data_IF_906739711333
#
_entry.id   IF_906739711333
#
_cell.length_a   1.000
_cell.length_b   1.000
_cell.length_c   1.000
_cell.angle_alpha   90.00
_cell.angle_beta   90.00
_cell.angle_gamma   90.00
#
_symmetry.space_group_name_H-M   'P 1'
#
loop_
_entity.id
_entity.type
_entity.pdbx_description
1 polymer ?
#
# COMPACT_ATOMS: atom_id res chain seq x y z
N UNK A 1 35.34 -42.50 -1.66
CA UNK A 1 35.48 -40.72 -1.00
C UNK A 1 35.26 -39.99 -2.33
N UNK A 2 36.05 -40.25 -3.33
CA UNK A 2 35.75 -39.40 -4.73
C UNK A 2 34.36 -39.68 -5.53
N UNK A 3 33.61 -40.88 -5.21
CA UNK A 3 32.27 -41.70 -5.53
C UNK A 3 31.29 -40.53 -4.70
N UNK A 4 31.47 -39.53 -3.59
CA UNK A 4 30.53 -38.76 -2.75
C UNK A 4 30.57 -37.29 -3.28
N UNK A 5 31.43 -37.18 -3.81
CA UNK A 5 31.83 -35.88 -4.46
C UNK A 5 31.49 -35.54 -5.44
N UNK A 6 31.37 -36.64 -6.45
CA UNK A 6 30.69 -36.76 -7.64
C UNK A 6 29.15 -36.93 -8.00
N UNK A 7 28.83 -37.25 -6.79
CA UNK A 7 27.10 -36.84 -6.35
C UNK A 7 26.70 -35.64 -5.54
N UNK A 8 27.55 -34.69 -4.91
CA UNK A 8 27.31 -33.64 -4.40
C UNK A 8 27.58 -32.94 -5.31
N UNK A 9 28.61 -32.53 -6.14
CA UNK A 9 28.64 -31.87 -7.58
C UNK A 9 27.18 -32.39 -8.59
N UNK A 10 27.08 -33.54 -8.98
CA UNK A 10 25.77 -33.14 -9.74
C UNK A 10 24.09 -33.39 -9.45
N UNK A 11 24.51 -32.70 -8.22
CA UNK A 11 22.73 -32.48 -7.47
C UNK A 11 23.13 -30.83 -7.94
N UNK A 12 23.85 -30.46 -7.96
CA UNK A 12 24.25 -28.64 -8.13
C UNK A 12 23.60 -28.40 -9.34
N UNK A 13 23.66 -28.95 -10.37
CA UNK A 13 23.25 -28.80 -12.08
C UNK A 13 21.80 -28.90 -12.49
N UNK A 14 21.42 -29.38 -11.51
CA UNK A 14 20.00 -29.85 -11.59
C UNK A 14 19.14 -28.49 -10.98
N UNK A 15 19.45 -27.99 -10.46
CA UNK A 15 18.44 -26.56 -9.91
C UNK A 15 18.91 -25.25 -10.64
N UNK A 16 18.29 -24.85 -11.46
CA UNK A 16 18.57 -23.59 -12.15
C UNK A 16 18.33 -22.00 -11.73
N UNK A 17 18.15 -22.24 -10.23
CA UNK A 17 18.06 -21.44 -8.88
C UNK A 17 19.74 -20.76 -9.30
N UNK A 18 20.28 -19.78 -10.09
CA UNK A 18 21.12 -18.68 -9.40
C UNK A 18 20.47 -18.33 -8.55
N UNK A 19 20.89 -18.13 -6.97
CA UNK A 19 20.83 -17.34 -6.13
C UNK A 19 21.37 -16.20 -6.50
N UNK A 20 20.12 -15.03 -7.20
CA UNK A 20 20.33 -14.07 -7.06
C UNK A 20 21.06 -13.30 -5.95
N UNK A 21 22.11 -12.87 -6.14
CA UNK A 21 23.10 -11.93 -4.96
C UNK A 21 21.90 -10.93 -4.24
N UNK A 22 22.41 -10.97 -3.05
CA UNK A 22 21.82 -9.91 -2.52
C UNK A 22 21.85 -8.71 -2.60
N UNK A 23 20.90 -7.98 -2.66
CA UNK A 23 21.46 -6.38 -3.46
C UNK A 23 21.74 -5.96 -2.48
N UNK A 24 22.25 -5.94 -1.41
CA UNK A 24 23.54 -5.17 -0.52
C UNK A 24 22.94 -3.38 -0.41
N UNK A 25 22.56 -2.53 -1.32
CA UNK A 25 22.34 -1.55 -1.11
C UNK A 25 20.82 -1.28 -1.22
N UNK A 26 19.60 -2.04 -1.71
CA UNK A 26 18.74 -2.38 -1.42
C UNK A 26 18.45 -3.31 0.07
N UNK A 27 19.26 -4.28 0.73
CA UNK A 27 18.80 -4.37 1.98
C UNK A 27 19.47 -3.15 3.64
N UNK A 28 20.24 -2.75 3.02
CA UNK A 28 20.82 -1.22 3.45
C UNK A 28 20.28 -0.04 3.42
N UNK A 29 19.26 0.31 2.50
CA UNK A 29 18.02 0.78 2.42
C UNK A 29 17.14 0.87 3.23
N UNK A 30 16.59 -0.64 2.94
CA UNK A 30 15.05 -1.15 3.85
C UNK A 30 15.66 -0.63 5.33
N UNK A 31 16.63 -0.95 5.84
CA UNK A 31 17.42 -1.00 7.58
C UNK A 31 17.18 0.34 7.67
N UNK A 32 17.94 1.42 7.09
CA UNK A 32 18.18 2.81 7.50
C UNK A 32 16.56 3.22 7.29
N UNK A 33 15.53 3.09 6.10
CA UNK A 33 14.47 3.50 6.41
C UNK A 33 13.70 3.24 6.98
N UNK A 34 13.41 2.17 7.78
CA UNK A 34 13.08 1.06 8.79
C UNK A 34 13.55 1.70 10.34
N UNK A 35 14.56 2.11 10.26
CA UNK A 35 15.40 2.95 11.73
C UNK A 35 14.67 3.98 12.00
N UNK A 36 14.65 5.22 10.79
CA UNK A 36 14.48 6.26 10.82
C UNK A 36 12.82 6.29 11.05
N UNK A 37 11.76 4.85 10.66
CA UNK A 37 10.30 5.69 10.87
C UNK A 37 10.02 5.15 11.85
N UNK A 38 11.06 4.04 12.69
CA UNK A 38 10.82 3.58 14.21
C UNK A 38 11.56 4.84 14.99
N UNK A 39 12.64 5.31 14.68
CA UNK A 39 12.94 6.39 15.17
C UNK A 39 12.43 7.87 15.38
N UNK A 40 11.59 7.64 14.32
CA UNK A 40 10.28 9.10 14.00
C UNK A 40 9.49 8.11 14.93
N UNK A 41 8.90 7.21 15.28
CA UNK A 41 7.44 6.74 15.39
C UNK A 41 7.87 6.94 17.14
N UNK A 42 8.58 5.97 17.69
CA UNK A 42 8.81 5.97 19.19
C UNK A 42 9.41 7.34 19.71
N UNK A 43 9.72 8.79 18.76
CA UNK A 43 9.84 9.75 19.29
C UNK A 43 8.71 10.37 19.58
N UNK A 44 7.85 10.00 18.55
CA UNK A 44 6.34 10.82 18.96
C UNK A 44 5.57 10.38 19.96
N UNK A 45 5.51 8.61 20.15
CA UNK A 45 4.65 8.03 21.26
C UNK A 45 5.39 8.38 22.80
N UNK A 46 7.30 8.56 22.59
CA UNK A 46 7.70 8.88 23.81
C UNK A 46 7.32 10.73 24.28
N UNK A 47 6.84 11.81 23.28
CA UNK A 47 6.75 13.20 23.42
C UNK A 47 5.39 12.36 24.14
N UNK A 48 4.32 11.77 23.98
CA UNK A 48 2.75 11.52 24.40
C UNK A 48 3.05 10.79 25.54
N UNK A 49 4.05 10.59 25.75
CA UNK A 49 4.16 9.05 26.99
C UNK A 49 2.73 9.32 28.47
N UNK A 50 2.20 10.62 28.46
CA UNK A 50 0.94 11.30 29.53
C UNK A 50 -0.46 10.81 28.96
N UNK A 51 -0.86 10.50 28.00
CA UNK A 51 -2.61 10.37 27.09
C UNK A 51 -2.69 9.04 27.49
N UNK A 52 -3.84 9.64 28.38
CA UNK A 52 -5.02 8.21 28.85
C UNK A 52 -6.01 8.11 28.38
N UNK A 53 -6.91 8.82 27.07
CA UNK A 53 -7.88 8.89 27.22
C UNK A 53 -7.67 8.07 25.55
N UNK A 54 -8.60 6.98 25.01
CA UNK A 54 -9.37 6.60 24.31
C UNK A 54 -9.30 7.55 22.85
N UNK A 55 -10.01 8.48 22.76
CA UNK A 55 -9.86 9.60 22.07
C UNK A 55 -8.86 9.98 21.40
N UNK A 56 -7.83 9.83 22.19
CA UNK A 56 -6.66 10.69 21.92
C UNK A 56 -5.81 9.32 21.23
N UNK A 57 -5.96 8.62 21.45
CA UNK A 57 -5.35 6.92 20.92
C UNK A 57 -5.62 6.84 19.68
N UNK A 58 -7.16 7.00 19.43
CA UNK A 58 -7.69 5.94 18.45
C UNK A 58 -8.13 7.65 17.24
N UNK A 59 -8.49 8.36 17.56
CA UNK A 59 -8.61 10.10 16.90
C UNK A 59 -7.53 11.18 16.72
N UNK A 60 -6.33 10.68 17.52
CA UNK A 60 -5.13 12.05 17.78
C UNK A 60 -5.89 13.45 18.52
N UNK A 61 -6.94 12.99 18.89
CA UNK A 61 -7.56 14.30 19.83
C UNK A 61 -8.51 14.79 18.96
N UNK A 62 -9.23 14.56 17.92
CA UNK A 62 -9.72 15.45 16.72
C UNK A 62 -8.58 16.52 16.25
N UNK A 63 -7.43 16.67 16.91
CA UNK A 63 -6.78 17.71 16.23
C UNK A 63 -5.74 17.89 15.72
N UNK A 64 -6.08 17.04 14.33
CA UNK A 64 -4.95 16.86 13.58
C UNK A 64 -5.22 18.04 12.15
N UNK A 65 -4.40 18.84 12.09
CA UNK A 65 -3.45 19.99 11.13
C UNK A 65 -4.44 19.96 9.61
N UNK A 66 -4.71 20.38 9.12
CA UNK A 66 -5.49 20.71 7.75
C UNK A 66 -4.02 20.13 6.75
N UNK A 67 -2.69 20.34 6.77
CA UNK A 67 -1.87 19.78 6.25
C UNK A 67 -1.05 18.78 6.59
N UNK A 68 -1.26 17.73 7.47
CA UNK A 68 -1.15 16.45 7.86
C UNK A 68 -2.25 15.55 7.72
N UNK A 69 -3.47 15.60 7.97
CA UNK A 69 -4.59 15.31 7.80
C UNK A 69 -4.63 15.14 5.84
N UNK A 70 -3.91 15.89 5.09
CA UNK A 70 -4.54 15.65 3.59
C UNK A 70 -3.38 14.64 3.60
N UNK A 71 -2.29 15.07 3.87
CA UNK A 71 -1.08 13.53 3.66
C UNK A 71 -1.18 12.71 3.89
N UNK A 72 -1.98 12.35 5.02
CA UNK A 72 -2.65 11.37 5.98
C UNK A 72 -3.55 10.25 5.59
N UNK A 73 -4.48 11.26 4.42
CA UNK A 73 -5.57 10.72 4.27
C UNK A 73 -4.79 9.68 2.60
N UNK A 74 -4.03 11.13 2.03
CA UNK A 74 -3.50 10.62 0.52
C UNK A 74 -2.58 9.43 0.64
N UNK A 75 -1.41 8.91 2.33
CA UNK A 75 -1.23 8.13 2.08
C UNK A 75 -1.84 6.99 2.35
N UNK A 76 -2.84 6.49 3.29
CA UNK A 76 -3.66 5.29 3.57
C UNK A 76 -4.06 4.87 2.37
N UNK A 77 -4.47 5.26 1.31
CA UNK A 77 -4.84 4.62 -0.26
C UNK A 77 -3.89 4.40 -0.79
N UNK A 78 -2.20 5.37 -0.87
CA UNK A 78 -1.19 5.22 -1.85
C UNK A 78 -0.30 4.87 -0.79
N UNK A 79 -0.93 3.71 -0.75
CA UNK A 79 0.00 2.28 -0.14
C UNK A 79 0.94 1.85 -1.13
N UNK A 80 2.11 0.83 -0.42
CA UNK A 80 2.77 0.33 -1.19
C UNK A 80 1.94 -1.15 -1.92
N UNK A 81 1.00 -1.60 -1.73
CA UNK A 81 0.44 -2.33 -2.51
C UNK A 81 -0.76 -1.85 -3.48
N UNK A 82 -0.91 -0.34 -3.53
CA UNK A 82 -1.69 0.48 -4.32
C UNK A 82 -1.00 0.44 -5.42
N UNK A 83 1.04 1.50 -5.48
CA UNK A 83 1.24 1.34 -5.97
C UNK A 83 2.31 0.34 -6.78
N UNK A 84 2.28 -0.74 -6.16
CA UNK A 84 2.68 -1.82 -6.79
C UNK A 84 1.72 -2.64 -7.34
N UNK A 85 0.42 -2.65 -7.01
CA UNK A 85 -0.42 -3.47 -8.08
C UNK A 85 -1.27 -2.13 -9.28
N UNK A 86 -1.01 -0.85 -9.38
CA UNK A 86 -0.71 -0.16 -10.16
C UNK A 86 0.35 -0.42 -11.14
N UNK A 87 1.43 -0.50 -10.93
CA UNK A 87 2.52 -0.88 -12.44
C UNK A 87 2.15 -1.79 -12.48
N UNK A 88 2.09 -3.37 -11.78
CA UNK A 88 1.71 -4.69 -12.30
C UNK A 88 0.29 -4.81 -13.19
N UNK A 89 -0.64 -4.10 -12.81
CA UNK A 89 -1.52 -3.62 -13.80
C UNK A 89 -1.46 -3.47 -15.10
N UNK A 90 -0.59 -2.51 -15.23
CA UNK A 90 -0.18 -1.75 -16.33
C UNK A 90 0.63 -2.58 -17.24
N UNK A 91 1.45 -3.69 -16.90
CA UNK A 91 2.38 -4.34 -16.84
C UNK A 91 1.75 -5.54 -17.81
N UNK A 92 0.70 -6.42 -16.81
CA UNK A 92 -0.15 -7.17 -17.11
C UNK A 92 -1.42 -7.44 -18.00
N UNK A 93 -1.89 -6.31 -18.02
CA UNK A 93 -3.12 -6.12 -18.20
C UNK A 93 -3.30 -4.89 -19.40
N UNK A 94 -2.36 -3.48 -18.89
CA UNK A 94 -2.85 -2.50 -19.27
C UNK A 94 -3.06 -1.39 -18.60
N UNK A 95 -3.33 -0.14 -19.11
CA UNK A 95 -4.04 0.94 -18.45
C UNK A 95 -5.33 0.87 -18.27
N UNK A 96 -6.15 0.17 -19.63
CA UNK A 96 -7.41 0.12 -19.13
C UNK A 96 -7.71 -0.59 -18.08
N UNK A 97 -7.31 -1.36 -17.62
CA UNK A 97 -7.47 -2.00 -15.95
C UNK A 97 -7.05 -1.58 -14.82
N UNK A 98 -5.89 -0.81 -15.38
CA UNK A 98 -5.54 0.00 -13.47
C UNK A 98 -6.45 0.88 -13.19
N UNK A 99 -7.67 0.58 -12.70
CA UNK A 99 -8.73 0.95 -12.34
C UNK A 99 -8.73 1.75 -10.81
N UNK A 100 -7.41 1.11 -9.96
CA UNK A 100 -7.45 1.76 -8.42
C UNK A 100 -7.04 2.99 -8.73
N UNK A 101 -6.55 3.80 -9.28
CA UNK A 101 -6.22 5.00 -9.11
C UNK A 101 -7.89 6.25 -9.41
N UNK A 102 -8.93 6.03 -10.36
CA UNK A 102 -9.53 6.47 -10.31
C UNK A 102 -10.61 6.03 -9.43
N UNK A 103 -11.33 4.53 -9.59
CA UNK A 103 -11.78 4.11 -8.08
C UNK A 103 -11.61 4.83 -7.28
N UNK A 104 -10.60 4.58 -6.29
CA UNK A 104 -10.06 5.28 -5.05
C UNK A 104 -10.61 6.67 -5.30
N UNK A 105 -10.00 7.70 -5.80
CA UNK A 105 -10.28 8.76 -6.31
C UNK A 105 -11.91 9.24 -5.94
N UNK A 106 -12.71 7.94 -6.90
CA UNK A 106 -14.35 8.50 -6.98
C UNK A 106 -14.54 8.56 -5.92
N UNK A 107 -13.96 7.18 -4.94
CA UNK A 107 -14.45 6.88 -3.77
C UNK A 107 -14.28 7.45 -3.06
N UNK A 108 -13.30 8.61 -2.48
CA UNK A 108 -12.39 9.65 -1.38
C UNK A 108 -13.99 10.38 -1.93
N UNK A 109 -13.87 10.78 -3.08
CA UNK A 109 -14.74 12.14 -3.52
C UNK A 109 -16.28 11.78 -3.13
N UNK A 110 -16.95 10.68 -3.12
CA UNK A 110 -18.24 10.14 -2.90
C UNK A 110 -18.16 10.03 -1.54
N UNK A 111 -17.45 9.66 -0.50
CA UNK A 111 -17.11 9.57 0.71
C UNK A 111 -17.32 11.07 1.25
N UNK A 112 -16.38 11.72 0.82
CA UNK A 112 -16.11 13.36 1.30
C UNK A 112 -17.67 13.75 0.94
N UNK A 113 -18.10 13.88 -0.29
CA UNK A 113 -19.37 14.72 -0.11
C UNK A 113 -20.61 14.08 0.57
N UNK A 114 -21.16 12.77 0.61
CA UNK A 114 -21.92 12.27 1.03
C UNK A 114 -21.79 12.00 2.68
N UNK A 115 -21.07 11.35 2.76
CA UNK A 115 -20.27 10.56 4.28
C UNK A 115 -19.90 11.37 5.28
N UNK A 116 -18.78 12.13 4.92
CA UNK A 116 -17.71 12.90 5.79
C UNK A 116 -18.20 13.93 6.96
N UNK A 117 -19.58 14.78 6.25
CA UNK A 117 -19.50 15.29 6.88
C UNK A 117 -20.70 15.05 8.00
N UNK A 118 -21.65 14.21 7.88
CA UNK A 118 -22.52 13.81 8.58
C UNK A 118 -22.00 12.74 10.25
N UNK A 119 -21.10 11.85 8.97
CA UNK A 119 -20.16 11.82 10.21
C UNK A 119 -18.93 12.28 11.24
N UNK A 120 -18.63 13.46 10.76
CA UNK A 120 -18.05 14.30 11.69
C UNK A 120 -19.23 14.74 13.16
N UNK A 121 -19.84 15.55 12.23
CA UNK A 121 -21.40 16.07 13.00
C UNK A 121 -21.57 15.29 14.27
N UNK A 122 -21.99 13.97 13.81
CA UNK A 122 -22.69 12.96 14.98
C UNK A 122 -21.21 12.28 15.84
N UNK A 123 -20.00 13.08 15.73
CA UNK A 123 -18.98 12.70 16.57
C UNK A 123 -18.53 11.36 16.76
N UNK A 124 -19.11 10.29 16.09
CA UNK A 124 -18.41 9.21 15.67
C UNK A 124 -17.29 8.78 16.00
N UNK A 125 -16.96 7.59 16.46
CA UNK A 125 -15.49 6.85 16.61
C UNK A 125 -15.38 6.44 15.66
N UNK A 126 -16.02 5.34 15.19
CA UNK A 126 -15.91 4.13 13.92
C UNK A 126 -16.86 4.72 12.77
N UNK A 127 -16.87 3.88 11.88
CA UNK A 127 -17.96 3.79 10.20
C UNK A 127 -18.77 2.98 10.99
N UNK A 128 -18.56 1.84 11.96
CA UNK A 128 -20.41 1.30 12.35
C UNK A 128 -20.76 1.91 13.72
N UNK A 129 -20.43 2.96 14.08
CA UNK A 129 -21.42 3.36 15.31
C UNK A 129 -22.18 3.78 14.63
N UNK A 130 -22.92 4.16 13.21
CA UNK A 130 -24.35 4.56 12.99
C UNK A 130 -24.72 3.52 12.66
N UNK A 131 -24.46 2.50 12.09
CA UNK A 131 -25.33 1.23 12.11
C UNK A 131 -25.75 0.85 13.35
N UNK A 132 -24.86 0.85 14.66
CA UNK A 132 -24.88 0.23 15.78
C UNK A 132 -25.97 0.78 16.60
N UNK A 133 -26.37 2.48 16.39
CA UNK A 133 -27.18 3.02 17.35
C UNK A 133 -28.61 2.79 16.33
N UNK A 134 -28.28 2.58 15.06
CA UNK A 134 -29.83 2.34 14.14
C UNK A 134 -30.32 1.03 14.83
N UNK A 135 -29.41 -0.11 14.78
CA UNK A 135 -29.57 -1.57 14.54
C UNK A 135 -29.54 -1.95 16.37
N UNK A 136 -28.86 -1.20 16.96
CA UNK A 136 -27.98 -1.70 18.36
C UNK A 136 -27.10 -2.66 18.34
N UNK A 137 -26.68 -2.79 19.47
CA UNK A 137 -24.78 -3.25 19.47
C UNK A 137 -24.73 -4.56 18.77
N UNK A 138 -26.06 -5.73 18.89
CA UNK A 138 -25.88 -7.15 18.30
C UNK A 138 -25.52 -6.60 16.79
N UNK A 139 -26.04 -6.07 16.27
CA UNK A 139 -26.23 -6.25 14.52
C UNK A 139 -25.04 -5.75 14.59
N UNK A 140 -24.41 -4.45 15.34
CA UNK A 140 -23.40 -3.47 15.22
C UNK A 140 -21.52 -4.38 15.13
N UNK A 141 -21.97 -5.87 16.26
CA UNK A 141 -21.14 -6.16 16.51
C UNK A 141 -20.97 -7.84 15.35
N UNK A 142 -22.42 -7.72 14.74
CA UNK A 142 -22.08 -8.69 13.66
C UNK A 142 -21.21 -8.06 12.23
N UNK A 143 -21.47 -6.72 12.15
CA UNK A 143 -21.14 -5.63 11.21
C UNK A 143 -19.45 -5.71 11.03
N UNK A 144 -18.68 -5.93 12.55
CA UNK A 144 -17.47 -5.87 12.72
C UNK A 144 -16.89 -7.11 11.61
N UNK A 145 -17.18 -8.28 11.92
CA UNK A 145 -16.90 -9.25 10.90
C UNK A 145 -16.46 -9.81 9.77
N UNK A 146 -17.49 -8.89 8.89
CA UNK A 146 -17.22 -8.62 7.68
C UNK A 146 -15.90 -7.62 7.21
N UNK A 147 -16.08 -6.55 8.28
CA UNK A 147 -14.88 -5.39 8.53
C UNK A 147 -13.57 -6.17 8.97
N UNK A 148 -13.53 -6.95 9.89
CA UNK A 148 -12.33 -7.55 10.39
C UNK A 148 -11.82 -8.46 8.65
N UNK A 149 -12.25 -9.00 8.78
CA UNK A 149 -12.14 -9.82 7.34
C UNK A 149 -11.88 -9.05 6.19
N UNK A 150 -12.35 -8.18 5.82
CA UNK A 150 -11.62 -7.01 4.89
C UNK A 150 -10.22 -6.34 4.89
N UNK A 151 -10.23 -6.08 6.61
CA UNK A 151 -8.36 -5.80 6.83
C UNK A 151 -7.65 -6.62 6.99
N UNK A 152 -7.98 -8.08 7.25
CA UNK A 152 -7.23 -8.98 7.31
C UNK A 152 -6.87 -9.18 5.88
N UNK A 153 -7.33 -9.26 4.97
CA UNK A 153 -7.26 -9.86 3.31
C UNK A 153 -6.42 -8.15 2.87
N UNK A 154 -6.74 -7.61 3.37
CA UNK A 154 -6.27 -5.70 2.75
C UNK A 154 -4.46 -6.57 3.22
N UNK A 155 -4.13 -6.96 4.88
CA UNK A 155 -3.07 -6.56 5.38
C UNK A 155 -2.09 -7.88 4.91
N UNK A 156 -3.42 -9.01 4.41
CA UNK A 156 -2.18 -10.00 3.48
C UNK A 156 -2.01 -9.40 2.18
N UNK A 157 -2.74 -8.59 1.34
CA UNK A 157 -2.37 -8.32 0.03
C UNK A 157 -1.17 -7.57 0.03
N UNK A 158 -1.07 -6.39 0.99
CA UNK A 158 -0.18 -5.58 1.65
C UNK A 158 1.08 -6.17 1.81
N UNK A 159 1.08 -7.28 2.60
CA UNK A 159 2.30 -8.10 3.19
C UNK A 159 3.00 -8.59 2.08
N UNK A 160 2.02 -9.44 1.14
CA UNK A 160 2.91 -9.63 -0.27
C UNK A 160 3.64 -9.03 -1.19
N UNK A 161 2.91 -7.75 -1.23
CA UNK A 161 3.36 -6.57 -2.25
C UNK A 161 5.03 -6.02 -1.22
N UNK A 162 5.22 -6.13 0.13
CA UNK A 162 6.20 -6.30 0.87
C UNK A 162 7.28 -7.07 0.28
N UNK A 163 6.37 -8.47 0.60
CA UNK A 163 7.21 -10.00 0.16
C UNK A 163 7.92 -10.07 -0.89
N UNK A 164 7.13 -8.85 -1.94
CA UNK A 164 7.81 -9.41 -3.59
C UNK A 164 8.86 -8.03 -3.58
N UNK A 165 8.85 -6.89 -2.62
CA UNK A 165 10.07 -6.12 -2.66
C UNK A 165 11.41 -6.96 -2.27
N UNK A 166 10.79 -7.50 -0.74
CA UNK A 166 11.85 -8.10 -0.20
C UNK A 166 12.67 -9.40 -1.01
N UNK A 167 11.95 -10.18 -1.65
CA UNK A 167 12.30 -11.05 -2.87
C UNK A 167 13.35 -10.84 -3.50
N UNK A 168 12.88 -9.61 -4.64
CA UNK A 168 13.98 -8.66 -5.37
C UNK A 168 15.48 -8.53 -4.43
N UNK A 169 15.47 -7.81 -3.72
CA UNK A 169 16.35 -7.68 -2.53
C UNK A 169 17.42 -8.20 -1.72
N UNK A 170 16.25 -9.53 -1.28
CA UNK A 170 17.20 -10.65 -0.75
C UNK A 170 17.56 -11.70 -1.39
N UNK A 171 16.86 -11.89 -3.06
CA UNK A 171 17.19 -13.25 -3.43
C UNK A 171 16.60 -14.27 -2.77
N UNK A 172 15.65 -13.87 -1.77
CA UNK A 172 14.55 -15.15 -1.29
C UNK A 172 13.78 -15.19 -1.69
N UNK A 173 13.51 -16.47 -1.46
CA UNK A 173 12.08 -16.80 -2.29
C UNK A 173 10.61 -16.61 -1.37
N UNK A 174 9.37 -15.98 -2.28
CA UNK A 174 8.72 -15.07 -2.12
C UNK A 174 8.05 -15.93 -0.68
N UNK A 175 7.87 -16.74 -0.09
CA UNK A 175 7.40 -17.35 1.05
C UNK A 175 8.10 -16.73 2.13
N UNK A 176 9.18 -17.39 1.89
CA UNK A 176 10.25 -16.44 3.44
C UNK A 176 10.28 -14.88 3.48
N UNK A 177 10.06 -14.26 2.47
CA UNK A 177 10.23 -12.83 2.21
C UNK A 177 9.10 -12.20 2.91
N UNK A 178 7.61 -13.02 2.42
CA UNK A 178 6.23 -12.71 3.39
C UNK A 178 6.55 -12.78 4.96
N UNK A 179 7.21 -13.87 5.11
CA UNK A 179 7.08 -14.16 6.39
C UNK A 179 7.93 -13.08 7.26
N UNK A 180 9.32 -12.79 6.88
CA UNK A 180 9.80 -12.14 7.43
C UNK A 180 9.14 -10.50 7.23
N UNK A 181 8.50 -10.17 6.22
CA UNK A 181 7.80 -9.08 6.37
C UNK A 181 6.62 -8.60 6.88
N UNK A 182 5.87 -10.25 7.54
CA UNK A 182 4.83 -9.99 8.31
C UNK A 182 5.20 -10.02 9.68
N UNK A 183 6.65 -10.41 9.90
CA UNK A 183 7.19 -10.51 11.48
C UNK A 183 7.97 -9.00 11.30
N UNK A 184 7.66 -8.46 10.70
CA UNK A 184 8.72 -6.79 10.90
C UNK A 184 7.46 -5.93 11.22
N UNK A 185 6.37 -6.28 10.26
CA UNK A 185 5.61 -5.34 10.32
C UNK A 185 4.69 -5.78 11.33
N UNK A 186 4.22 -6.80 12.43
CA UNK A 186 3.76 -6.92 13.97
C UNK A 186 4.84 -6.45 15.03
N UNK A 187 5.68 -6.47 14.28
CA UNK A 187 6.42 -6.12 16.04
C UNK A 187 6.99 -4.41 15.74
N UNK A 188 7.03 -3.66 14.27
CA UNK A 188 6.78 -2.70 14.75
C UNK A 188 5.52 -2.00 15.16
N UNK A 189 4.02 -2.51 14.34
CA UNK A 189 2.52 -2.10 14.71
C UNK A 189 2.09 -2.15 16.31
N UNK A 190 2.99 -2.84 17.40
CA UNK A 190 2.88 -3.61 18.28
C UNK A 190 3.16 -2.29 19.81
N UNK A 191 4.27 -1.40 18.94
CA UNK A 191 4.55 -0.56 19.60
C UNK A 191 4.22 1.16 19.46
N UNK A 192 3.47 1.28 17.97
CA UNK A 192 2.71 2.72 18.24
C UNK A 192 1.33 2.71 17.35
N UNK A 193 1.33 4.35 18.53
CA UNK A 193 -0.38 4.97 18.14
C UNK A 193 -0.76 5.23 17.20
N UNK A 194 -1.99 5.90 16.76
CA UNK A 194 -2.38 6.81 15.58
C UNK A 194 -1.68 7.67 15.33
N UNK A 195 -0.99 8.54 16.77
CA UNK A 195 -0.02 10.03 16.16
C UNK A 195 1.23 9.49 15.82
N UNK A 196 1.73 7.90 16.32
CA UNK A 196 3.31 7.80 15.32
C UNK A 196 3.12 7.17 13.98
N UNK A 197 1.94 6.85 13.44
CA UNK A 197 1.78 6.24 12.64
C UNK A 197 1.26 7.54 11.44
N UNK A 198 0.30 8.73 11.86
CA UNK A 198 0.45 9.59 11.28
C UNK A 198 1.54 10.54 10.93
N UNK A 199 2.43 10.53 11.52
CA UNK A 199 4.08 11.56 11.41
C UNK A 199 4.15 10.59 10.37
N UNK A 200 4.80 8.83 10.97
CA UNK A 200 5.28 7.86 9.75
C UNK A 200 4.95 8.28 8.22
N UNK A 201 3.63 8.31 7.83
CA UNK A 201 3.21 8.03 7.01
C UNK A 201 2.50 9.93 6.11
N UNK A 202 3.20 10.50 6.78
CA UNK A 202 3.51 11.79 6.03
C UNK A 202 5.22 11.89 5.62
N UNK A 203 6.12 11.05 6.32
CA UNK A 203 7.57 10.90 5.71
C UNK A 203 7.51 10.08 4.49
N UNK A 204 6.87 8.60 4.77
CA UNK A 204 6.76 7.97 3.69
C UNK A 204 6.12 8.29 2.89
N UNK A 205 4.86 8.97 2.20
CA UNK A 205 4.74 9.72 1.34
C UNK A 205 5.44 10.53 0.76
N UNK A 206 6.49 11.42 1.25
CA UNK A 206 7.24 11.92 0.56
C UNK A 206 8.25 11.27 -0.14
N UNK A 207 8.89 9.97 0.79
CA UNK A 207 9.69 9.82 0.15
C UNK A 207 9.37 8.44 -0.85
N UNK A 208 8.12 8.03 -0.77
CA UNK A 208 7.52 7.45 -2.43
C UNK A 208 7.20 8.62 -3.01
N UNK A 209 6.44 9.47 -3.36
CA UNK A 209 6.85 10.51 -4.12
C UNK A 209 8.20 11.02 -4.47
N UNK A 210 8.67 11.33 -3.78
CA UNK A 210 10.59 11.70 -4.21
C UNK A 210 11.25 10.06 -5.25
N UNK A 211 10.68 8.51 -4.40
CA UNK A 211 11.26 8.12 -4.90
C UNK A 211 11.13 7.54 -6.10
N UNK A 212 9.42 7.57 -6.96
CA UNK A 212 9.24 7.03 -7.67
C UNK A 212 8.98 8.14 -9.24
N UNK A 213 9.54 9.23 -8.63
CA UNK A 213 9.19 10.36 -9.59
C UNK A 213 10.91 10.43 -9.93
N UNK A 214 11.69 9.94 -9.19
CA UNK A 214 13.25 9.98 -9.22
C UNK A 214 13.49 8.72 -10.36
N UNK A 215 12.77 8.03 -10.40
CA UNK A 215 12.82 6.36 -10.99
C UNK A 215 12.72 6.49 -12.11
N UNK A 216 11.36 7.34 -12.38
CA UNK A 216 10.79 7.45 -13.64
C UNK A 216 11.58 8.16 -15.05
N UNK A 217 12.86 9.32 -15.00
CA UNK A 217 13.81 9.58 -15.84
C UNK A 217 14.90 8.68 -15.52
N UNK A 218 15.22 8.01 -14.58
CA UNK A 218 16.25 7.41 -14.83
C UNK A 218 15.96 6.22 -15.52
N UNK A 219 15.03 5.15 -15.48
CA UNK A 219 14.09 3.98 -16.22
C UNK A 219 14.07 4.35 -17.59
N UNK A 220 13.59 5.62 -17.95
CA UNK A 220 13.44 6.14 -19.71
C UNK A 220 14.61 6.29 -20.20
N UNK A 221 15.87 6.52 -19.19
CA UNK A 221 17.36 6.39 -19.90
C UNK A 221 17.66 5.05 -19.96
N UNK A 222 17.44 4.31 -19.69
CA UNK A 222 17.97 3.01 -19.69
C UNK A 222 17.54 2.19 -20.86
N UNK A 223 19.28 2.14 -22.21
CA UNK A 223 19.38 1.82 -22.96
C UNK A 223 18.24 0.57 -23.47
N UNK A 224 17.78 -0.81 -22.28
CA UNK A 224 17.03 -1.73 -22.47
C UNK A 224 15.44 -1.31 -22.54
N UNK A 225 15.45 -0.09 -22.04
CA UNK A 225 13.72 0.70 -22.37
C UNK A 225 13.70 0.78 -24.26
N UNK A 226 12.96 0.06 -24.24
CA UNK A 226 12.11 0.66 -25.79
C UNK A 226 11.66 2.21 -26.07
N UNK A 227 11.94 2.29 -27.28
CA UNK A 227 11.40 4.21 -27.14
C UNK A 227 9.61 3.67 -26.73
N UNK A 228 9.12 4.65 -25.75
CA UNK A 228 7.64 5.30 -25.99
C UNK A 228 6.95 6.06 -26.12
N UNK A 229 7.01 5.68 -27.93
CA UNK A 229 6.78 6.52 -28.83
C UNK A 229 5.48 6.67 -28.71
N UNK A 230 4.72 7.80 -29.45
CA UNK A 230 3.77 7.92 -29.37
C UNK A 230 2.92 6.58 -30.52
N UNK A 231 3.18 5.91 -30.75
CA UNK A 231 3.00 4.53 -31.41
C UNK A 231 2.97 3.52 -30.34
N UNK A 232 3.34 3.10 -29.25
CA UNK A 232 3.49 2.20 -28.51
C UNK A 232 2.26 1.91 -27.53
N UNK A 233 0.95 1.29 -27.68
CA UNK A 233 0.23 1.35 -27.31
C UNK A 233 0.22 0.55 -26.37
N UNK A 234 0.59 -0.62 -26.32
CA UNK A 234 0.58 -2.11 -25.55
C UNK A 234 0.31 -1.52 -24.11
N UNK A 235 0.91 -1.12 -23.62
CA UNK A 235 0.65 -0.74 -22.29
C UNK A 235 -0.65 0.01 -21.77
N UNK A 236 -1.66 0.59 -23.17
CA UNK A 236 -2.84 0.92 -22.74
C UNK A 236 -4.20 0.05 -22.57
N UNK A 237 -3.59 -1.25 -22.64
CA UNK A 237 -4.31 -2.72 -23.15
C UNK A 237 -5.60 -1.97 -23.69
N UNK A 238 -6.33 -3.47 -23.71
CA UNK A 238 -7.85 -2.93 -24.70
C UNK A 238 -8.77 -4.21 -24.01
N UNK A 239 -9.74 -3.84 -24.43
CA UNK A 239 -10.80 -4.72 -24.05
C UNK A 239 -11.87 -5.23 -24.77
N UNK A 240 -11.33 -6.58 -24.84
CA UNK A 240 -12.18 -7.50 -26.55
C UNK A 240 -13.83 -6.89 -26.58
N UNK A 241 -14.16 -6.41 -27.62
CA UNK A 241 -15.28 -6.04 -27.68
C UNK A 241 -16.19 -7.57 -27.97
N UNK A 242 -15.80 -8.48 -28.77
CA UNK A 242 -16.45 -9.48 -29.08
C UNK A 242 -17.10 -10.22 -28.05
N UNK A 243 -16.09 -9.96 -26.75
CA UNK A 243 -16.70 -10.93 -25.02
C UNK A 243 -17.41 -9.66 -24.41
N UNK A 244 -18.96 -9.84 -24.19
CA UNK A 244 -19.63 -8.61 -23.72
C UNK A 244 -19.57 -9.23 -22.05
N UNK A 245 -18.76 -10.17 -21.46
CA UNK A 245 -18.91 -10.54 -20.26
C UNK A 245 -17.50 -9.69 -19.70
N UNK A 246 -16.22 -9.57 -20.09
CA UNK A 246 -15.25 -8.63 -19.95
C UNK A 246 -15.42 -7.50 -19.45
N UNK A 247 -16.27 -6.68 -20.21
CA UNK A 247 -17.27 -5.67 -20.14
C UNK A 247 -17.74 -5.50 -18.74
N UNK A 248 -18.43 -6.83 -18.01
CA UNK A 248 -18.97 -6.98 -17.03
C UNK A 248 -18.23 -7.23 -15.96
N UNK A 249 -17.30 -7.65 -16.30
CA UNK A 249 -15.81 -8.30 -15.08
C UNK A 249 -15.46 -6.44 -14.91
N UNK A 250 -15.07 -5.72 -16.34
CA UNK A 250 -14.61 -4.29 -15.65
C UNK A 250 -15.35 -3.30 -15.07
N UNK A 251 -16.42 -3.56 -15.39
CA UNK A 251 -17.53 -2.98 -14.16
C UNK A 251 -17.77 -3.55 -12.92
N UNK A 252 -17.46 -4.36 -12.44
CA UNK A 252 -17.93 -5.07 -11.29
C UNK A 252 -16.49 -4.39 -10.50
N UNK A 253 -15.92 -4.66 -10.89
CA UNK A 253 -14.13 -4.05 -10.44
C UNK A 253 -13.94 -2.75 -10.13
N UNK A 254 -14.66 -2.27 -11.30
CA UNK A 254 -14.44 -0.55 -10.86
C UNK A 254 -15.50 -0.23 -10.07
N UNK A 255 -16.83 -0.70 -9.89
CA UNK A 255 -17.95 -0.52 -8.82
C UNK A 255 -17.10 -0.55 -7.42
N UNK A 256 -16.91 -1.96 -7.42
CA UNK A 256 -15.88 -2.28 -5.98
C UNK A 256 -14.84 -1.89 -5.44
N UNK A 257 -14.40 -0.97 -6.88
CA UNK A 257 -13.36 0.19 -6.22
C UNK A 257 -14.07 1.27 -5.45
N UNK A 258 -14.95 1.83 -6.67
CA UNK A 258 -15.50 3.18 -5.88
C UNK A 258 -16.63 2.59 -4.79
N UNK A 259 -17.49 2.12 -4.80
CA UNK A 259 -18.03 2.09 -3.55
C UNK A 259 -17.09 1.03 -2.56
N UNK A 260 -16.38 -0.22 -2.64
CA UNK A 260 -16.40 -0.78 -1.60
C UNK A 260 -14.40 0.18 -1.07
N UNK A 261 -14.60 1.36 -1.40
CA UNK A 261 -13.58 2.30 -0.54
C UNK A 261 -14.23 3.04 0.26
N UNK A 262 -15.23 3.35 0.35
CA UNK A 262 -16.44 4.46 1.10
C UNK A 262 -16.43 3.41 2.82
N UNK A 263 -16.97 2.20 3.02
CA UNK A 263 -17.28 2.10 4.18
C UNK A 263 -15.44 1.56 4.32
N UNK A 264 -14.66 1.94 4.52
CA UNK A 264 -13.07 1.25 4.91
C UNK A 264 -13.01 2.30 6.12
N UNK A 265 -12.66 1.71 7.31
CA UNK A 265 -12.67 2.04 8.59
C UNK A 265 -11.05 3.11 8.28
N UNK A 266 -9.92 3.11 8.21
CA UNK A 266 -8.93 3.53 8.22
C UNK A 266 -8.88 4.97 7.54
N UNK A 267 -10.15 5.25 6.67
CA UNK A 267 -10.59 6.41 5.83
C UNK A 267 -11.26 7.18 6.97
N UNK A 268 -12.42 7.05 7.47
CA UNK A 268 -13.20 6.94 8.64
C UNK A 268 -12.47 7.29 9.94
N UNK A 269 -11.47 6.89 10.55
CA UNK A 269 -10.46 7.28 11.53
C UNK A 269 -9.83 8.71 11.13
N UNK A 270 -9.40 9.45 9.88
CA UNK A 270 -9.03 10.58 9.35
C UNK A 270 -9.84 12.00 9.08
N UNK A 271 -11.02 10.79 8.62
CA UNK A 271 -12.31 12.05 8.53
C UNK A 271 -12.72 12.91 9.75
N UNK A 272 -12.83 11.35 11.17
CA UNK A 272 -13.04 11.59 12.27
C UNK A 272 -11.87 12.37 13.17
N UNK A 273 -11.10 12.40 12.63
CA UNK A 273 -9.49 12.84 13.59
C UNK A 273 -9.69 14.34 13.22
N UNK A 274 -10.53 14.83 12.21
CA UNK A 274 -10.72 16.35 11.57
C UNK A 274 -11.15 16.91 12.72
N UNK A 275 -10.67 18.30 12.64
CA UNK A 275 -11.15 19.70 14.20
C UNK A 275 -13.03 19.61 13.50
N UNK A 276 -13.36 19.84 12.09
CA UNK A 276 -14.63 20.27 11.43
C UNK A 276 -15.19 19.19 10.52
N UNK A 277 -16.35 19.70 10.41
CA UNK A 277 -16.61 18.86 9.56
C UNK A 277 -16.43 19.24 7.91
N UNK A 278 -16.00 20.44 7.69
CA UNK A 278 -15.63 21.35 6.99
C UNK A 278 -13.91 20.65 6.54
N UNK A 279 -12.88 20.96 7.51
CA UNK A 279 -11.91 20.42 7.21
C UNK A 279 -12.12 18.61 6.46
N UNK A 280 -12.78 17.30 7.43
CA UNK A 280 -13.32 16.48 7.27
C UNK A 280 -13.32 16.23 5.08
N UNK A 281 -14.64 16.95 4.88
CA UNK A 281 -14.36 16.87 3.26
C UNK A 281 -13.61 17.74 2.72
N UNK A 282 -12.80 18.54 3.31
CA UNK A 282 -11.60 19.03 2.49
C UNK A 282 -10.30 17.82 2.21
N UNK A 283 -10.18 17.27 3.55
CA UNK A 283 -9.34 16.05 3.40
C UNK A 283 -9.65 15.02 2.68
N UNK A 284 -11.14 14.47 2.55
CA UNK A 284 -11.19 13.60 1.61
C UNK A 284 -11.29 14.06 -0.26
N UNK A 285 -11.21 15.05 -0.64
CA UNK A 285 -10.93 15.91 -1.73
C UNK A 285 -9.98 15.85 -1.94
N UNK A 286 -9.10 16.34 -0.99
CA UNK A 286 -7.31 16.81 -1.15
C UNK A 286 -7.18 15.19 -1.23
N UNK A 287 -7.26 14.37 -0.88
CA UNK A 287 -6.93 12.47 -0.61
C UNK A 287 -7.09 12.23 -2.07
N UNK A 288 -8.23 12.82 -2.16
CA UNK A 288 -8.81 12.24 -4.42
C UNK A 288 -7.80 12.96 -5.03
N UNK A 289 -7.89 13.69 -4.89
CA UNK A 289 -6.63 14.54 -5.87
C UNK A 289 -4.94 13.87 -5.89
N UNK A 290 -5.18 13.78 -4.06
CA UNK A 290 -3.72 12.91 -4.02
C UNK A 290 -3.11 11.75 -4.52
N UNK A 291 -4.75 10.50 -4.47
CA UNK A 291 -4.34 9.33 -4.91
C UNK A 291 -4.28 9.42 -6.47
N UNK A 292 -5.13 10.64 -7.28
CA UNK A 292 -4.70 10.28 -8.08
C UNK A 292 -3.18 10.65 -9.13
N UNK A 293 -3.14 11.65 -8.03
CA UNK A 293 -1.84 12.05 -8.88
C UNK A 293 -0.66 11.91 -8.32
N UNK A 294 -0.53 10.65 -6.96
CA UNK A 294 0.74 10.05 -6.90
C UNK A 294 0.57 8.66 -7.71
N UNK A 295 -0.36 8.23 -8.39
CA UNK A 295 -0.45 7.25 -9.11
C UNK A 295 0.13 7.07 -10.63
N UNK A 296 -0.09 8.28 -11.16
CA UNK A 296 1.08 8.70 -12.18
C UNK A 296 2.33 7.94 -12.65
N UNK A 297 3.29 8.38 -11.94
CA UNK A 297 4.90 7.85 -12.00
C UNK A 297 4.89 6.60 -11.58
N UNK A 298 3.91 5.61 -11.14
CA UNK A 298 4.06 4.43 -10.54
C UNK A 298 2.92 3.90 -11.96
N UNK A 299 2.41 4.65 -12.70
CA UNK A 299 1.46 4.07 -13.80
C UNK A 299 3.03 4.55 -15.10
N UNK A 300 3.37 5.26 -15.12
CA UNK A 300 4.51 5.50 -15.95
C UNK A 300 6.02 4.17 -16.13
N UNK A 301 5.84 3.83 -14.62
CA UNK A 301 7.10 2.77 -14.72
C UNK A 301 6.19 1.64 -15.04
N UNK A 302 5.03 1.40 -14.90
CA UNK A 302 4.23 0.02 -15.71
C UNK A 302 4.22 -0.03 -17.07
N UNK A 303 4.49 1.54 -17.52
CA UNK A 303 4.22 1.60 -19.36
C UNK A 303 5.77 1.14 -19.23
N UNK A 304 6.82 1.72 -18.78
CA UNK A 304 8.51 1.65 -19.03
C UNK A 304 8.98 0.16 -19.07
N UNK A 305 8.38 -0.84 -17.61
CA UNK A 305 8.44 -1.62 -17.75
C UNK A 305 8.23 -3.02 -18.87
N UNK A 306 6.58 -2.52 -19.25
CA UNK A 306 6.03 -3.35 -20.48
C UNK A 306 7.35 -2.82 -21.62
N UNK A 307 8.16 -1.48 -21.70
CA UNK A 307 7.92 -1.18 -23.11
C UNK A 307 9.91 -1.94 -22.96
N UNK A 308 10.06 -2.50 -21.91
CA UNK A 308 11.72 -3.18 -21.54
C UNK A 308 11.92 -3.98 -21.92
N UNK A 309 13.25 -4.41 -22.65
CA UNK A 309 13.72 -6.22 -23.13
C UNK A 309 14.30 -6.35 -22.05
N UNK A 310 13.72 -7.12 -21.33
CA UNK A 310 14.02 -7.92 -19.77
C UNK A 310 14.92 -8.54 -20.09
N UNK A 311 14.96 -9.51 -21.39
CA UNK A 311 16.45 -10.40 -21.63
C UNK A 311 17.56 -9.55 -21.66
N UNK A 312 17.59 -7.98 -22.02
CA UNK A 312 18.50 -7.08 -22.15
C UNK A 312 19.23 -6.63 -20.85
N UNK A 313 18.18 -7.09 -19.96
CA UNK A 313 18.82 -6.73 -18.65
C UNK A 313 19.70 -7.31 -17.73
N UNK A 314 19.48 -6.66 -16.77
CA UNK A 314 20.88 -7.25 -15.57
C UNK A 314 20.08 -8.84 -15.04
N UNK A 315 18.49 -8.71 -15.23
CA UNK A 315 17.89 -9.70 -14.96
C UNK A 315 18.36 -10.62 -15.79
N UNK A 316 18.29 -10.52 -16.81
CA UNK A 316 18.33 -11.53 -18.24
C UNK A 316 17.38 -13.08 -18.23
N UNK A 317 16.48 -12.62 -18.40
CA UNK A 317 15.48 -13.14 -18.59
C UNK A 317 14.50 -12.54 -18.67
N UNK A 318 13.24 -13.20 -19.48
CA UNK A 318 11.55 -12.50 -19.26
C UNK A 318 11.26 -12.81 -17.70
N UNK A 319 10.46 -11.45 -17.55
CA UNK A 319 10.16 -12.03 -16.09
C UNK A 319 8.67 -12.44 -16.75
N UNK A 320 8.70 -13.71 -15.77
CA UNK A 320 7.25 -14.74 -15.14
C UNK A 320 5.94 -14.06 -15.37
N UNK A 321 5.00 -14.86 -15.96
CA UNK A 321 3.34 -14.10 -15.48
C UNK A 321 2.87 -14.11 -14.02
N UNK A 322 3.49 -15.58 -13.25
CA UNK A 322 3.65 -15.76 -11.84
C UNK A 322 4.22 -14.43 -11.43
N UNK A 323 5.04 -13.78 -11.32
CA UNK A 323 6.39 -12.58 -10.93
C UNK A 323 6.02 -11.31 -11.36
N UNK A 324 4.70 -10.77 -11.69
CA UNK A 324 4.45 -9.68 -12.15
C UNK A 324 4.35 -8.68 -10.89
N UNK A 325 4.01 -9.13 -9.70
CA UNK A 325 4.17 -8.21 -8.91
C UNK A 325 4.83 -7.82 -8.15
N UNK A 326 6.52 -8.00 -8.78
CA UNK A 326 7.72 -7.89 -8.87
C UNK A 326 7.98 -6.85 -9.83
N UNK A 327 7.12 -6.68 -10.54
CA UNK A 327 7.78 -5.25 -11.44
C UNK A 327 8.22 -4.18 -11.19
N UNK A 328 7.50 -3.56 -10.49
CA UNK A 328 8.35 -1.92 -9.72
C UNK A 328 9.16 -2.48 -9.23
N UNK A 329 9.51 -3.34 -8.08
CA UNK A 329 11.27 -3.15 -7.50
C UNK A 329 12.06 -3.89 -8.76
N UNK A 330 11.59 -4.70 -9.74
CA UNK A 330 12.70 -5.35 -10.80
C UNK A 330 12.98 -3.89 -12.11
N UNK A 331 12.28 -2.93 -11.89
CA UNK A 331 12.35 -1.76 -12.41
C UNK A 331 13.36 -1.36 -11.73
N UNK A 332 12.82 -0.67 -10.33
CA UNK A 332 13.69 0.05 -9.78
C UNK A 332 15.55 -0.54 -9.65
N UNK A 333 15.41 -2.28 -9.43
CA UNK A 333 16.49 -3.00 -9.24
C UNK A 333 17.48 -2.51 -10.65
N UNK A 334 16.78 -2.75 -11.66
CA UNK A 334 17.80 -3.13 -13.13
C UNK A 334 17.73 -2.29 -13.29
N UNK A 335 16.63 -1.21 -13.98
CA UNK A 335 16.76 0.10 -14.56
C UNK A 335 17.03 1.14 -14.25
N UNK A 336 17.38 1.25 -12.72
CA UNK A 336 17.92 2.46 -12.36
C UNK A 336 19.30 2.61 -11.90
N UNK A 337 20.04 3.61 -11.34
CA UNK A 337 21.65 3.58 -10.81
C UNK A 337 21.42 3.11 -9.27
N UNK A 338 22.00 2.65 -8.81
CA UNK A 338 22.15 2.21 -7.18
C UNK A 338 21.64 3.40 -6.25
N UNK A 339 22.09 4.27 -6.00
CA UNK A 339 21.12 5.77 -5.35
C UNK A 339 20.02 5.75 -5.58
N UNK A 340 19.16 5.41 -6.94
CA UNK A 340 18.36 5.52 -7.09
C UNK A 340 16.99 4.31 -6.97
N UNK A 341 18.35 3.05 -6.94
CA UNK A 341 17.51 1.77 -6.23
C UNK A 341 17.27 1.59 -4.62
N UNK A 342 18.51 2.19 -3.99
CA UNK A 342 18.22 2.90 -2.63
C UNK A 342 16.86 3.32 -2.31
N UNK A 343 16.94 4.57 -2.70
CA UNK A 343 15.56 5.30 -2.47
C UNK A 343 14.46 4.54 -2.87
N UNK A 344 13.88 4.26 -3.68
CA UNK A 344 12.72 4.01 -4.06
C UNK A 344 12.49 2.75 -3.30
N UNK A 345 13.33 1.67 -3.34
CA UNK A 345 13.01 0.18 -2.46
C UNK A 345 13.00 0.20 -1.34
N UNK A 346 13.45 1.68 -0.13
CA UNK A 346 13.77 2.12 0.73
C UNK A 346 12.11 2.63 1.30
N UNK A 347 11.65 3.19 -0.25
CA UNK A 347 11.09 4.36 -0.03
C UNK A 347 9.45 3.32 -0.10
N UNK A 348 9.77 2.63 -1.18
CA UNK A 348 8.49 1.35 -1.32
C UNK A 348 8.27 0.57 0.02
N UNK A 349 9.46 -0.13 0.06
CA UNK A 349 9.40 -1.06 1.42
C UNK A 349 8.01 -0.27 2.92
N UNK A 350 9.12 1.21 2.75
CA UNK A 350 8.08 1.93 3.92
C UNK A 350 6.88 1.93 4.04
N UNK A 351 6.43 2.55 2.80
CA UNK A 351 4.65 2.92 2.68
C UNK A 351 3.93 1.59 2.29
N UNK A 352 4.69 0.62 2.45
CA UNK A 352 3.54 -0.99 2.33
C UNK A 352 3.67 -0.95 3.75
N UNK A 353 4.52 -0.56 4.70
CA UNK A 353 4.70 -1.11 6.12
C UNK A 353 3.91 0.34 6.87
N UNK A 354 3.36 1.52 6.10
CA UNK A 354 2.53 2.32 7.03
C UNK A 354 1.11 2.03 6.62
N UNK A 355 1.01 1.28 5.85
CA UNK A 355 -0.55 0.33 5.39
C UNK A 355 -0.84 -0.69 6.09
N UNK A 356 0.14 -1.35 6.04
CA UNK A 356 -0.15 -2.27 7.03
C UNK A 356 -0.58 -2.37 8.43
N UNK A 357 0.20 -1.35 8.93
CA UNK A 357 0.19 -0.19 9.86
C UNK A 357 -1.60 0.14 10.23
N UNK A 358 -1.78 0.99 9.64
CA UNK A 358 -3.30 1.38 9.12
C UNK A 358 -4.02 0.54 9.06
N UNK A 359 -4.29 -0.38 8.85
CA UNK A 359 -5.79 -1.41 8.49
C UNK A 359 -5.46 -2.56 9.85
N UNK A 360 -4.25 -2.68 10.85
CA UNK A 360 -4.05 -2.92 11.94
C UNK A 360 -4.83 -2.00 12.96
N UNK A 361 -4.45 -1.54 12.83
CA UNK A 361 -5.40 0.36 13.91
C UNK A 361 -6.74 0.35 13.12
N UNK A 362 -6.88 -0.02 12.26
CA UNK A 362 -8.06 0.37 11.57
C UNK A 362 -8.98 -1.40 12.54
N UNK A 363 -8.97 -2.24 12.05
CA UNK A 363 -9.38 -3.35 12.95
C UNK A 363 -9.38 -3.50 14.08
N UNK A 364 -8.44 -2.93 15.00
CA UNK A 364 -8.27 -2.98 16.30
C UNK A 364 -9.22 -1.88 17.15
N UNK A 365 -9.17 -0.92 16.26
CA UNK A 365 -10.24 0.02 16.69
C UNK A 365 -11.36 0.04 17.11
N UNK A 366 -12.32 -0.98 15.51
CA UNK A 366 -13.65 -1.19 15.40
C UNK A 366 -13.55 -2.53 16.83
N UNK A 367 -12.76 -3.16 16.77
CA UNK A 367 -13.23 -3.89 17.42
C UNK A 367 -12.91 -3.58 19.22
N UNK A 368 -12.11 -2.50 19.87
CA UNK A 368 -11.64 -1.90 21.37
C UNK A 368 -13.08 -1.28 21.12
N UNK A 369 -14.03 -0.17 20.34
CA UNK A 369 -15.11 0.66 20.51
C UNK A 369 -16.11 0.00 20.10
N UNK A 370 -16.27 -0.78 19.18
CA UNK A 370 -17.82 -1.15 19.03
C UNK A 370 -18.10 -3.21 19.40
N UNK A 371 -16.95 -3.50 19.97
CA UNK A 371 -17.50 -5.29 20.42
C UNK A 371 -16.62 -4.53 21.71
N UNK A 372 -15.66 -4.27 22.43
CA UNK A 372 -15.34 -4.14 23.75
C UNK A 372 -15.54 -3.60 24.60
N UNK A 373 -16.10 -2.31 24.38
CA UNK A 373 -16.58 -1.44 24.82
C UNK A 373 -18.19 -1.46 25.06
N UNK A 374 -18.92 -2.08 23.96
CA UNK A 374 -20.44 -1.66 24.32
C UNK A 374 -20.90 -3.17 23.95
N UNK A 375 -20.31 -4.38 24.08
CA UNK A 375 -20.88 -5.66 24.16
C UNK A 375 -20.30 -5.99 25.07
N UNK A 376 -19.00 -6.11 25.38
CA UNK A 376 -18.14 -6.73 26.48
C UNK A 376 -18.08 -6.05 28.39
N UNK A 377 -17.83 -4.77 27.73
CA UNK A 377 -17.77 -4.15 28.81
C UNK A 377 -18.54 -3.14 29.11
N UNK A 378 -20.12 -2.99 29.28
CA UNK A 378 -20.83 -2.29 29.85
C UNK A 378 -21.13 -1.18 30.70
N UNK A 379 -19.91 -0.58 31.14
CA UNK A 379 -19.39 -0.06 32.33
C UNK A 379 -19.71 1.42 31.82
#
# INVERSE_FOLDING_TARGET
MESLESAVNSTNFADGRRTEGVNVVGLVSIIIFYLVILGIGLWSAWRRRGVKTTDEVMLAGRDIGSLVGILTMTATWVGGGYINGTAEAIFSSGLIWCQAPFGYAISLTLGGLFFAKKMREARYVTMLDPLQERYGARWGAMLYLPALAGETLWSASILAALGSTLTVILGLGNTVSIIVSAAIAVVYTLFGGLYSVAYTDVVQLFCIFIGLWVTVPFAMRNEAVGSLHPGFTDWLGSIPSDTPWVWGEWTDFALLLIFGGIPWQAYFQRVLSARTSKQAQVLSFAGSFGCFFMAVPACVIGAIAKATDWSATSFGKEVPADQTKMILPLVMQHLTPQWVTFLGLGAVSAAVMSSADSSVLSGSSMFANNIYKNVIRRS
#
